data_IF_325004372321
#
_entry.id   IF_325004372321
#
_cell.length_a   1.000
_cell.length_b   1.000
_cell.length_c   1.000
_cell.angle_alpha   90.00
_cell.angle_beta   90.00
_cell.angle_gamma   90.00
#
_symmetry.space_group_name_H-M   'P 1'
#
loop_
_entity.id
_entity.type
_entity.pdbx_description
1 polymer ?
#
# COMPACT_ATOMS: atom_id res chain seq x y z
N UNK A 1 14.01 -38.79 -3.03
CA UNK A 1 15.06 -37.39 -3.06
C UNK A 1 15.83 -37.07 -4.14
N UNK A 2 16.03 -35.56 -4.74
CA UNK A 2 16.66 -35.26 -5.57
C UNK A 2 16.09 -33.86 -5.52
N UNK A 3 16.23 -33.03 -4.78
CA UNK A 3 16.04 -31.19 -4.47
C UNK A 3 16.82 -31.24 -5.76
N UNK A 4 16.90 -30.61 -7.10
CA UNK A 4 17.10 -29.42 -7.53
C UNK A 4 17.32 -28.56 -7.59
N UNK A 5 17.91 -27.49 -6.84
CA UNK A 5 17.95 -26.02 -6.72
C UNK A 5 18.17 -25.66 -8.05
N UNK A 6 16.84 -25.15 -8.84
CA UNK A 6 17.15 -23.66 -9.59
C UNK A 6 17.62 -22.82 -8.86
N UNK A 7 19.23 -22.45 -9.12
CA UNK A 7 19.90 -21.65 -9.21
C UNK A 7 20.10 -20.78 -9.87
N UNK A 8 19.29 -19.88 -10.56
CA UNK A 8 19.12 -18.83 -11.63
C UNK A 8 20.53 -18.35 -12.13
N UNK A 9 21.15 -19.25 -12.61
CA UNK A 9 22.64 -18.77 -13.17
C UNK A 9 22.52 -17.23 -13.79
N UNK A 10 22.94 -16.60 -12.87
CA UNK A 10 23.59 -14.54 -13.85
C UNK A 10 24.00 -14.71 -15.11
N UNK A 11 23.68 -14.33 -15.97
CA UNK A 11 24.36 -14.73 -17.12
C UNK A 11 25.73 -13.82 -17.30
N UNK A 12 26.28 -14.26 -17.36
CA UNK A 12 27.50 -13.41 -17.58
C UNK A 12 27.89 -12.87 -18.55
N UNK A 13 27.57 -11.37 -18.75
CA UNK A 13 27.96 -10.62 -20.22
C UNK A 13 29.48 -10.60 -20.79
N UNK A 14 30.17 -9.90 -21.86
CA UNK A 14 31.50 -9.80 -22.02
C UNK A 14 31.33 -8.22 -21.66
N UNK A 15 30.80 -7.88 -21.11
CA UNK A 15 31.28 -6.63 -20.58
C UNK A 15 31.15 -6.63 -19.43
N UNK A 16 30.69 -7.42 -18.34
CA UNK A 16 31.15 -7.79 -16.61
C UNK A 16 32.74 -7.86 -16.42
N UNK A 17 33.54 -8.48 -17.92
CA UNK A 17 35.17 -8.27 -18.03
C UNK A 17 35.22 -7.11 -18.20
N UNK A 18 35.05 -5.74 -18.79
CA UNK A 18 35.45 -4.38 -19.09
C UNK A 18 34.63 -3.29 -17.30
N UNK A 19 33.63 -4.43 -16.87
CA UNK A 19 32.69 -3.45 -15.87
C UNK A 19 32.70 -4.49 -14.93
N UNK A 20 33.47 -4.59 -13.71
CA UNK A 20 33.34 -5.49 -12.86
C UNK A 20 31.78 -5.39 -11.75
N UNK A 21 31.52 -4.43 -11.71
CA UNK A 21 30.12 -4.53 -10.87
C UNK A 21 28.82 -4.19 -11.81
N UNK A 22 28.70 -4.33 -12.73
CA UNK A 22 27.80 -4.57 -13.40
C UNK A 22 26.83 -5.93 -13.06
N UNK A 23 27.37 -7.03 -12.63
CA UNK A 23 26.54 -8.10 -11.85
C UNK A 23 26.12 -7.63 -10.43
N UNK A 24 26.63 -6.12 -9.39
CA UNK A 24 26.16 -5.78 -8.73
C UNK A 24 24.83 -5.21 -9.18
N UNK A 25 25.32 -4.38 -10.07
CA UNK A 25 24.36 -3.65 -10.33
C UNK A 25 23.09 -4.10 -11.13
N UNK A 26 22.94 -5.18 -12.06
CA UNK A 26 22.06 -5.85 -11.82
C UNK A 26 21.05 -6.35 -11.05
N UNK A 27 21.73 -6.97 -9.85
CA UNK A 27 21.35 -7.96 -8.96
C UNK A 27 20.66 -6.32 -8.02
N UNK A 28 20.85 -5.74 -7.72
CA UNK A 28 20.05 -3.50 -7.61
C UNK A 28 19.49 -3.41 -8.29
N UNK A 29 19.09 -3.62 -9.76
CA UNK A 29 18.13 -2.77 -9.94
C UNK A 29 17.04 -4.00 -10.27
N UNK A 30 17.73 -5.55 -9.85
CA UNK A 30 16.36 -6.31 -10.16
C UNK A 30 15.92 -6.33 -8.81
N UNK A 31 16.67 -6.41 -7.67
CA UNK A 31 15.60 -6.05 -5.74
C UNK A 31 14.95 -4.86 -6.09
N UNK A 32 15.30 -4.05 -6.58
CA UNK A 32 14.51 -2.64 -6.64
C UNK A 32 13.43 -2.53 -6.89
N UNK A 33 13.26 -3.52 -8.19
CA UNK A 33 12.47 -3.92 -9.46
C UNK A 33 11.03 -4.35 -8.02
N UNK A 34 12.34 -5.89 -7.73
CA UNK A 34 11.38 -6.84 -6.71
C UNK A 34 10.29 -6.32 -6.10
N UNK A 35 10.93 -5.08 -4.99
CA UNK A 35 10.72 -4.68 -3.94
C UNK A 35 9.54 -3.11 -4.48
N UNK A 36 9.41 -2.55 -5.53
CA UNK A 36 8.80 -1.64 -6.31
C UNK A 36 7.20 -3.23 -6.56
N UNK A 37 7.23 -4.42 -7.38
CA UNK A 37 6.11 -4.89 -7.45
C UNK A 37 5.43 -5.85 -5.80
N UNK A 38 6.81 -5.95 -4.90
CA UNK A 38 6.32 -6.72 -3.53
C UNK A 38 5.12 -5.40 -3.25
N UNK A 39 5.59 -3.94 -2.77
CA UNK A 39 4.56 -2.94 -2.29
C UNK A 39 3.23 -2.89 -3.24
N UNK A 40 4.02 -3.20 -4.41
CA UNK A 40 2.13 -2.71 -5.19
C UNK A 40 1.21 -4.16 -4.61
N UNK A 41 2.12 -5.26 -4.71
CA UNK A 41 1.29 -6.67 -4.51
C UNK A 41 0.38 -6.01 -2.65
N UNK A 42 1.60 -5.48 -1.80
CA UNK A 42 1.01 -5.32 -0.30
C UNK A 42 -0.20 -4.38 -0.58
N UNK A 43 0.05 -3.27 -1.64
CA UNK A 43 -1.06 -2.27 -1.66
C UNK A 43 -2.54 -3.02 -2.38
N UNK A 44 -2.65 -3.84 -3.08
CA UNK A 44 -3.50 -4.45 -3.65
C UNK A 44 -4.04 -5.66 -2.76
N UNK A 45 -3.82 -6.14 -1.70
CA UNK A 45 -3.92 -7.22 -0.58
C UNK A 45 -4.65 -5.86 0.12
N UNK A 46 -3.83 -4.68 0.53
CA UNK A 46 -4.62 -4.02 1.79
C UNK A 46 -6.08 -3.62 1.54
N UNK A 47 -6.55 -3.58 0.29
CA UNK A 47 -8.36 -3.23 -0.08
C UNK A 47 -8.82 -3.93 0.69
N UNK A 48 -8.80 -5.13 0.53
CA UNK A 48 -9.71 -6.69 0.63
C UNK A 48 -9.08 -6.73 2.08
N UNK A 49 -8.43 -6.35 2.97
CA UNK A 49 -7.95 -6.07 4.48
C UNK A 49 -8.75 -5.06 5.06
N UNK A 50 -8.58 -4.03 4.48
CA UNK A 50 -9.55 -2.70 5.04
C UNK A 50 -10.73 -3.00 4.69
N UNK A 51 -11.66 -3.52 3.66
CA UNK A 51 -13.19 -3.77 3.83
C UNK A 51 -13.30 -4.95 4.41
N UNK A 52 -13.02 -5.74 4.81
CA UNK A 52 -13.12 -6.97 5.71
C UNK A 52 -13.42 -6.52 7.23
N UNK A 53 -11.98 -5.13 7.51
CA UNK A 53 -12.22 -5.16 8.71
C UNK A 53 -13.62 -4.14 9.00
N UNK A 54 -13.88 -3.29 7.70
CA UNK A 54 -15.23 -2.53 7.84
C UNK A 54 -16.48 -3.02 8.31
N UNK A 55 -16.29 -4.53 7.29
CA UNK A 55 -17.96 -5.32 7.59
C UNK A 55 -17.46 -5.57 9.08
N UNK A 56 -16.32 -6.33 9.72
CA UNK A 56 -16.16 -6.55 11.05
C UNK A 56 -16.95 -5.29 12.04
N UNK A 57 -16.07 -4.08 11.78
CA UNK A 57 -17.36 -2.93 12.37
C UNK A 57 -18.48 -2.89 12.31
N UNK A 58 -19.07 -2.84 11.10
CA UNK A 58 -20.53 -3.23 10.76
C UNK A 58 -21.18 -4.36 11.78
N UNK A 59 -20.61 -5.49 11.67
CA UNK A 59 -21.48 -6.55 12.32
C UNK A 59 -21.06 -6.33 14.02
N UNK A 60 -20.41 -6.22 14.66
CA UNK A 60 -20.36 -6.11 16.08
C UNK A 60 -20.85 -4.79 16.50
N UNK A 61 -20.68 -3.78 15.07
CA UNK A 61 -22.17 -2.54 15.64
C UNK A 61 -23.36 -3.10 15.55
N UNK A 62 -24.22 -4.22 14.58
CA UNK A 62 -25.10 -4.42 14.37
C UNK A 62 -25.27 -5.81 15.45
N UNK A 63 -24.39 -6.36 16.07
CA UNK A 63 -24.85 -7.56 17.04
C UNK A 63 -25.20 -6.55 18.57
N UNK A 64 -24.16 -5.30 18.75
CA UNK A 64 -24.41 -4.27 19.68
C UNK A 64 -25.86 -3.64 19.78
N UNK A 65 -26.77 -3.73 19.05
CA UNK A 65 -28.14 -2.85 18.51
C UNK A 65 -28.95 -4.00 18.85
N UNK A 66 -28.95 -4.99 18.20
CA UNK A 66 -29.75 -6.05 18.42
C UNK A 66 -29.84 -6.73 19.74
N UNK A 67 -28.92 -6.28 20.78
CA UNK A 67 -28.76 -6.42 21.82
C UNK A 67 -29.51 -6.06 23.23
N UNK A 68 -30.21 -4.68 22.46
CA UNK A 68 -31.00 -3.66 22.90
C UNK A 68 -32.32 -3.58 22.55
N UNK A 69 -32.81 -4.81 21.61
CA UNK A 69 -33.73 -4.44 20.86
C UNK A 69 -34.22 -3.82 19.04
N UNK A 70 -32.82 -3.40 19.16
CA UNK A 70 -32.95 -2.52 17.74
C UNK A 70 -32.22 -3.16 16.70
N UNK A 71 -32.92 -4.02 15.50
CA UNK A 71 -32.94 -4.59 14.93
C UNK A 71 -32.34 -3.82 13.08
N UNK A 72 -33.06 -2.71 12.63
CA UNK A 72 -32.86 -1.72 12.03
C UNK A 72 -32.21 -0.62 11.89
N UNK A 73 -30.98 -0.49 11.37
CA UNK A 73 -29.89 0.93 11.22
C UNK A 73 -29.10 0.85 9.93
N UNK A 74 -29.25 2.30 9.61
CA UNK A 74 -29.15 2.74 8.26
C UNK A 74 -27.89 2.69 8.12
N UNK A 75 -27.36 2.43 6.68
CA UNK A 75 -26.04 2.76 6.13
C UNK A 75 -26.13 3.97 5.56
N UNK A 76 -24.47 4.61 5.92
CA UNK A 76 -24.19 5.49 4.83
C UNK A 76 -23.13 5.13 4.17
N UNK A 77 -22.60 5.79 2.83
CA UNK A 77 -21.99 4.85 1.73
C UNK A 77 -21.10 6.41 1.78
N UNK A 78 -19.55 5.96 1.63
CA UNK A 78 -18.68 6.60 1.72
C UNK A 78 -17.81 6.59 -0.10
N UNK A 79 -17.87 7.64 -0.61
CA UNK A 79 -16.91 6.93 -1.52
C UNK A 79 -15.11 7.46 -1.60
N UNK A 80 -13.90 6.75 -1.33
CA UNK A 80 -13.04 7.03 -1.25
C UNK A 80 -12.14 6.88 -2.47
N UNK A 81 -12.85 6.54 -3.47
CA UNK A 81 -12.28 6.28 -4.76
C UNK A 81 -13.36 5.90 -6.26
N UNK A 82 -13.05 6.71 -7.13
CA UNK A 82 -14.05 6.54 -8.40
C UNK A 82 -14.89 5.24 -8.50
N UNK A 83 -14.52 4.36 -8.30
CA UNK A 83 -14.82 2.93 -7.78
C UNK A 83 -15.09 2.20 -6.75
N UNK A 84 -14.47 2.71 -5.82
CA UNK A 84 -14.52 1.97 -4.22
C UNK A 84 -15.29 2.84 -3.64
N UNK A 85 -15.96 2.47 -3.12
CA UNK A 85 -17.31 2.41 -2.39
C UNK A 85 -17.15 1.57 -1.02
N UNK A 86 -17.85 2.17 -0.08
CA UNK A 86 -17.37 1.45 1.42
C UNK A 86 -19.09 1.77 1.98
N UNK A 87 -19.80 0.70 2.38
CA UNK A 87 -21.27 1.14 3.40
C UNK A 87 -20.35 1.11 5.09
N UNK A 88 -21.00 1.90 5.83
CA UNK A 88 -21.01 1.58 7.23
C UNK A 88 -22.52 2.06 7.61
N UNK A 89 -22.36 1.55 9.03
CA UNK A 89 -23.44 2.12 9.63
C UNK A 89 -23.68 3.43 10.57
N UNK A 90 -25.03 4.13 10.47
CA UNK A 90 -24.56 5.79 11.20
C UNK A 90 -24.22 5.39 12.42
N UNK A 91 -24.36 4.84 13.31
CA UNK A 91 -23.97 5.00 14.64
C UNK A 91 -21.89 4.90 14.57
N UNK A 92 -21.73 4.33 14.05
CA UNK A 92 -19.86 4.28 13.50
C UNK A 92 -19.66 5.64 13.83
N UNK A 93 -20.50 6.70 12.79
CA UNK A 93 -19.80 8.07 12.23
C UNK A 93 -19.19 7.75 11.39
N UNK A 94 -19.06 7.73 9.92
CA UNK A 94 -18.22 7.58 8.86
C UNK A 94 -17.72 9.06 8.76
N UNK A 95 -18.08 10.03 9.03
CA UNK A 95 -18.08 11.06 9.16
C UNK A 95 -16.55 11.51 10.34
N UNK A 96 -16.54 10.46 10.79
CA UNK A 96 -15.46 10.54 12.73
C UNK A 96 -14.26 9.72 11.73
N UNK A 97 -14.63 8.53 11.70
CA UNK A 97 -13.55 7.73 10.95
C UNK A 97 -12.91 7.91 9.76
N UNK A 98 -13.64 8.57 8.81
CA UNK A 98 -12.70 9.20 7.69
C UNK A 98 -12.68 10.90 7.78
N UNK A 99 -13.23 11.29 9.05
CA UNK A 99 -13.07 13.04 9.03
C UNK A 99 -11.73 13.92 8.22
N UNK A 100 -11.08 13.25 7.88
CA UNK A 100 -10.08 13.53 6.95
C UNK A 100 -9.84 13.19 6.03
N UNK A 101 -10.79 12.84 5.21
CA UNK A 101 -11.36 12.97 3.97
C UNK A 101 -10.07 13.86 3.10
N UNK A 102 -9.36 14.07 3.71
CA UNK A 102 -7.76 15.06 2.98
C UNK A 102 -7.65 14.35 1.40
N UNK A 103 -6.56 14.76 0.23
CA UNK A 103 -6.59 14.52 -0.20
C UNK A 103 -5.45 13.50 -0.74
N UNK A 104 -4.53 13.46 0.55
CA UNK A 104 -3.57 12.75 0.47
C UNK A 104 -4.23 11.20 1.30
N UNK A 105 -5.60 11.26 1.87
CA UNK A 105 -6.15 9.81 2.11
C UNK A 105 -6.87 9.26 0.67
N UNK A 106 -7.26 10.38 0.04
CA UNK A 106 -7.68 10.16 -1.59
C UNK A 106 -6.83 9.67 -1.77
N UNK A 107 -5.80 9.97 -2.27
CA UNK A 107 -4.32 9.60 -3.21
C UNK A 107 -4.01 8.39 -2.84
N UNK A 108 -3.93 8.15 -1.53
CA UNK A 108 -3.62 6.61 -1.13
C UNK A 108 -4.75 5.71 -1.31
N UNK A 109 -6.38 6.05 -1.10
CA UNK A 109 -7.61 5.16 -1.59
C UNK A 109 -6.90 4.65 -3.32
N UNK A 110 -6.74 5.79 -3.77
CA UNK A 110 -6.27 5.56 -5.27
C UNK A 110 -5.48 4.76 -5.46
N UNK A 111 -4.35 4.37 -4.77
CA UNK A 111 -3.11 4.11 -5.29
C UNK A 111 -3.56 2.08 -5.03
N UNK A 112 -4.32 2.31 -3.51
CA UNK A 112 -4.86 0.86 -3.34
C UNK A 112 -5.52 -0.12 -4.46
N UNK A 113 -6.64 0.97 -4.91
CA UNK A 113 -7.82 0.72 -6.15
C UNK A 113 -6.94 0.44 -6.93
N UNK A 114 -5.82 1.31 -7.56
CA UNK A 114 -5.28 0.99 -9.06
C UNK A 114 -4.47 -0.42 -8.46
N UNK A 115 -3.74 -0.31 -7.52
CA UNK A 115 -2.64 -1.59 -7.43
C UNK A 115 -3.70 -2.60 -7.08
N UNK A 116 -5.18 -2.68 -6.73
CA UNK A 116 -5.78 -3.66 -6.32
C UNK A 116 -6.41 -4.26 -7.93
N UNK A 117 -6.64 -3.20 -9.02
CA UNK A 117 -7.37 -3.88 -9.90
C UNK A 117 -6.13 -4.17 -11.39
N UNK A 118 -4.97 -3.37 -10.90
CA UNK A 118 -3.90 -4.15 -11.52
C UNK A 118 -3.14 -5.59 -11.44
N UNK A 119 -3.68 -5.85 -9.63
CA UNK A 119 -3.30 -7.82 -9.55
C UNK A 119 -4.48 -7.95 -10.26
N UNK A 120 -5.28 -7.44 -10.54
CA UNK A 120 -6.42 -8.41 -10.96
C UNK A 120 -6.70 -8.59 -12.69
N UNK A 121 -5.61 -8.05 -13.52
CA UNK A 121 -5.59 -7.72 -14.54
C UNK A 121 -6.39 -6.77 -15.50
N UNK A 122 -6.91 -5.80 -14.70
CA UNK A 122 -8.38 -5.47 -14.91
C UNK A 122 -7.56 -4.15 -15.70
N UNK A 123 -6.62 -3.42 -15.53
CA UNK A 123 -6.06 -2.49 -15.66
C UNK A 123 -4.74 -2.61 -16.18
N UNK A 124 -4.06 -1.81 -17.16
CA UNK A 124 -2.58 -1.48 -17.23
C UNK A 124 -1.63 -1.12 -16.40
N UNK A 125 -0.47 -0.99 -16.55
CA UNK A 125 0.42 -0.40 -15.43
C UNK A 125 0.73 1.64 -15.69
N UNK A 126 -0.08 1.74 -17.41
CA UNK A 126 -0.38 3.00 -17.22
C UNK A 126 -0.78 4.00 -16.05
N UNK A 127 -2.06 3.51 -15.21
CA UNK A 127 -2.73 3.68 -14.12
C UNK A 127 -1.50 4.13 -13.00
N UNK A 128 -0.62 3.45 -12.89
CA UNK A 128 -0.30 3.32 -11.42
C UNK A 128 1.32 4.04 -11.68
N UNK A 129 1.78 4.10 -12.97
CA UNK A 129 2.74 5.03 -13.44
C UNK A 129 2.53 6.48 -13.49
N UNK A 130 1.15 6.78 -13.30
CA UNK A 130 0.29 8.01 -13.07
C UNK A 130 0.81 8.29 -11.75
N UNK A 131 0.64 7.54 -10.53
CA UNK A 131 0.49 7.60 -9.57
C UNK A 131 1.62 7.55 -8.32
N UNK A 132 2.83 6.91 -8.77
CA UNK A 132 4.21 6.03 -8.15
C UNK A 132 5.49 6.98 -9.04
N UNK A 133 4.91 7.22 -10.14
CA UNK A 133 6.20 7.67 -11.29
C UNK A 133 6.85 6.70 -11.18
N UNK A 134 6.49 5.52 -11.99
CA UNK A 134 6.96 4.14 -12.10
C UNK A 134 7.79 4.75 -13.61
N UNK A 135 9.29 4.25 -14.03
CA UNK A 135 9.94 4.38 -15.16
C UNK A 135 9.13 3.48 -16.39
N UNK A 136 9.15 4.40 -17.58
CA UNK A 136 8.00 3.57 -19.14
C UNK A 136 8.90 2.22 -19.42
N UNK A 137 10.06 2.08 -18.49
CA UNK A 137 10.64 0.75 -19.04
C UNK A 137 10.41 -0.73 -18.19
N UNK A 138 9.83 0.17 -17.28
CA UNK A 138 9.17 -1.42 -16.15
C UNK A 138 8.19 -1.24 -16.57
N UNK A 139 7.74 -2.46 -17.13
CA UNK A 139 6.35 -2.88 -17.29
C UNK A 139 5.87 -4.32 -16.08
N UNK A 140 4.87 -4.41 -15.43
CA UNK A 140 4.20 -5.35 -14.79
C UNK A 140 3.38 -6.15 -15.53
N UNK A 141 3.75 -7.53 -15.05
CA UNK A 141 2.74 -8.71 -15.77
C UNK A 141 2.32 -8.67 -14.43
N UNK A 142 1.01 -9.57 -15.21
CA UNK A 142 -0.02 -10.06 -14.76
C UNK A 142 0.28 -11.96 -14.40
N UNK A 143 1.21 -12.76 -13.39
CA UNK A 143 1.00 -14.13 -13.39
C UNK A 143 0.18 -14.77 -13.02
N UNK A 144 -0.52 -15.75 -13.50
CA UNK A 144 -1.19 -16.68 -13.04
C UNK A 144 -0.67 -17.56 -12.35
N UNK A 145 -0.84 -17.98 -10.88
CA UNK A 145 -0.33 -18.58 -10.35
C UNK A 145 -1.18 -19.51 -10.02
N UNK A 146 -1.24 -21.13 -11.04
CA UNK A 146 -1.68 -21.95 -10.55
C UNK A 146 -1.49 -22.62 -8.91
N UNK A 147 -1.96 -22.11 -8.02
CA UNK A 147 -2.49 -22.99 -6.69
C UNK A 147 -3.36 -23.92 -6.50
N UNK A 148 -3.61 -24.86 -6.83
CA UNK A 148 -4.68 -25.50 -6.49
C UNK A 148 -5.77 -24.75 -5.61
N UNK A 149 -7.33 -24.70 -6.38
CA UNK A 149 -8.63 -24.12 -6.20
C UNK A 149 -8.82 -22.91 -6.17
N UNK A 150 -8.26 -21.83 -6.93
CA UNK A 150 -8.48 -20.41 -7.16
C UNK A 150 -7.38 -19.78 -7.42
N UNK A 151 -7.14 -19.00 -8.87
CA UNK A 151 -5.87 -18.74 -9.51
C UNK A 151 -6.00 -17.77 -8.44
N UNK A 152 -4.59 -17.15 -7.83
CA UNK A 152 -3.99 -16.52 -7.28
C UNK A 152 -2.93 -15.11 -8.47
N UNK A 153 -3.70 -14.49 -8.59
CA UNK A 153 -3.35 -13.58 -10.02
C UNK A 153 -2.06 -12.52 -8.71
N UNK A 154 -0.82 -12.50 -9.17
CA UNK A 154 -0.14 -11.45 -8.41
C UNK A 154 0.37 -10.33 -9.52
N UNK A 155 1.01 -8.99 -9.24
CA UNK A 155 1.74 -8.40 -9.87
C UNK A 155 3.20 -8.97 -10.02
N UNK A 156 3.88 -9.46 -11.14
CA UNK A 156 4.97 -9.82 -11.60
C UNK A 156 5.78 -9.26 -12.54
N UNK A 157 6.81 -8.90 -12.28
CA UNK A 157 8.00 -7.90 -13.10
C UNK A 157 8.06 -8.36 -14.37
N UNK A 158 7.71 -7.78 -15.05
CA UNK A 158 7.86 -8.16 -16.94
C UNK A 158 8.70 -7.65 -17.49
N UNK A 159 10.09 -7.31 -16.72
CA UNK A 159 10.81 -6.39 -17.12
C UNK A 159 11.90 -7.52 -17.98
N UNK A 160 12.33 -7.50 -19.77
CA UNK A 160 13.31 -7.51 -20.23
C UNK A 160 14.62 -7.00 -19.88
N UNK A 161 15.06 -7.71 -19.07
CA UNK A 161 16.36 -7.56 -18.27
C UNK A 161 17.19 -7.63 -19.87
N UNK A 162 16.89 -8.22 -20.99
CA UNK A 162 17.32 -8.45 -22.20
C UNK A 162 17.35 -7.14 -22.26
N UNK A 163 16.49 -5.93 -22.53
CA UNK A 163 16.27 -4.62 -22.76
C UNK A 163 17.65 -4.15 -21.86
N UNK A 164 17.74 -4.12 -20.97
CA UNK A 164 19.19 -3.68 -20.13
C UNK A 164 20.34 -4.22 -20.32
N UNK A 165 20.44 -5.33 -21.11
CA UNK A 165 21.47 -5.42 -21.88
C UNK A 165 21.75 -5.35 -23.39
N UNK A 166 23.23 -4.81 -23.65
CA UNK A 166 23.42 -4.64 -24.86
C UNK A 166 24.71 -4.01 -24.91
N UNK A 167 25.39 -3.13 -25.61
CA UNK A 167 26.22 -2.32 -25.77
C UNK A 167 26.83 -1.46 -24.78
N UNK A 168 25.27 -0.60 -24.34
CA UNK A 168 25.30 0.83 -22.94
C UNK A 168 24.89 0.01 -21.46
N UNK A 169 25.13 -1.44 -21.30
CA UNK A 169 24.56 -2.20 -20.40
C UNK A 169 24.77 -1.59 -18.84
N UNK A 170 26.04 -0.93 -18.54
CA UNK A 170 26.31 -0.03 -17.48
C UNK A 170 25.59 1.26 -17.09
N UNK A 171 25.32 1.94 -18.42
CA UNK A 171 24.76 3.38 -18.18
C UNK A 171 23.16 2.94 -17.84
N UNK A 172 22.78 1.90 -18.66
CA UNK A 172 21.18 1.28 -18.71
C UNK A 172 20.97 0.65 -17.11
N UNK A 173 21.98 -0.15 -16.71
CA UNK A 173 21.98 -0.41 -15.19
C UNK A 173 21.98 1.22 -14.29
N UNK A 174 23.08 1.79 -14.60
CA UNK A 174 22.56 3.25 -13.27
C UNK A 174 21.97 3.97 -13.65
N UNK A 175 21.38 3.90 -14.44
CA UNK A 175 19.89 4.83 -14.76
C UNK A 175 18.70 3.74 -13.98
N UNK A 176 18.43 2.28 -14.36
CA UNK A 176 17.85 1.97 -13.79
C UNK A 176 17.61 2.21 -12.32
N UNK A 177 18.89 1.55 -11.66
CA UNK A 177 18.75 2.03 -10.23
C UNK A 177 18.24 3.61 -10.05
N UNK A 178 18.84 4.84 -10.83
CA UNK A 178 17.88 5.69 -10.17
C UNK A 178 16.93 6.10 -10.55
N UNK A 179 16.21 5.35 -11.82
CA UNK A 179 14.92 5.58 -11.88
C UNK A 179 13.90 5.24 -11.41
N UNK A 180 14.33 4.20 -10.53
CA UNK A 180 13.97 2.91 -9.33
C UNK A 180 13.14 4.03 -8.01
N UNK A 181 14.35 4.59 -7.43
CA UNK A 181 14.56 5.14 -6.04
C UNK A 181 13.02 5.96 -6.01
N UNK A 182 12.63 7.27 -6.92
CA UNK A 182 11.31 7.76 -6.63
C UNK A 182 9.90 6.59 -6.77
N UNK A 183 9.85 5.47 -7.53
CA UNK A 183 8.57 4.55 -7.33
C UNK A 183 8.60 4.07 -5.87
N UNK A 184 10.45 3.52 -5.69
CA UNK A 184 10.57 2.93 -4.49
C UNK A 184 10.01 3.26 -3.15
N UNK A 185 10.19 5.12 -3.08
CA UNK A 185 9.94 5.72 -2.10
C UNK A 185 8.80 5.51 -1.88
N UNK A 186 7.53 5.80 -3.02
CA UNK A 186 6.59 6.38 -3.06
C UNK A 186 5.17 5.14 -2.81
N UNK A 187 5.63 3.98 -3.65
CA UNK A 187 5.14 2.39 -2.80
C UNK A 187 5.10 2.06 -1.68
N UNK A 188 6.44 2.35 -0.99
CA UNK A 188 6.96 2.34 0.18
C UNK A 188 5.83 3.13 1.17
N UNK A 189 5.86 3.76 0.94
CA UNK A 189 5.32 5.06 1.84
C UNK A 189 3.83 4.90 1.64
N UNK A 190 3.37 4.87 0.56
CA UNK A 190 2.02 4.09 0.26
C UNK A 190 1.70 2.77 1.46
N UNK A 191 2.38 1.88 1.50
CA UNK A 191 2.49 0.40 2.10
C UNK A 191 2.30 1.09 3.39
N UNK A 192 2.87 1.47 4.04
CA UNK A 192 3.22 2.12 5.48
C UNK A 192 2.51 2.78 6.01
N UNK A 193 2.26 3.74 5.30
CA UNK A 193 0.41 4.55 5.47
C UNK A 193 -0.85 3.59 5.71
N UNK A 194 -1.00 2.97 4.44
CA UNK A 194 -1.86 2.06 4.45
C UNK A 194 -2.11 0.68 6.04
N UNK A 195 -0.97 0.56 6.20
CA UNK A 195 -0.95 -0.02 7.53
C UNK A 195 -1.52 0.59 9.00
N UNK A 196 -0.94 1.78 8.48
CA UNK A 196 -1.25 2.84 9.82
C UNK A 196 -2.23 2.95 9.95
N UNK A 197 -3.11 3.24 9.15
CA UNK A 197 -4.73 3.32 8.72
C UNK A 197 -5.46 1.89 9.53
N UNK A 198 -5.23 0.53 8.54
CA UNK A 198 -5.67 -0.63 9.37
C UNK A 198 -5.36 -0.97 10.52
N UNK A 199 -3.87 -0.57 11.16
CA UNK A 199 -4.30 -0.74 13.01
C UNK A 199 -5.11 -0.02 13.37
N UNK A 200 -4.89 1.13 12.92
CA UNK A 200 -6.08 2.37 13.71
C UNK A 200 -7.67 1.66 13.31
N UNK A 201 -8.40 1.49 12.24
CA UNK A 201 -9.25 0.41 11.98
C UNK A 201 -9.63 -0.45 12.80
N UNK A 202 -8.64 -1.49 13.24
CA UNK A 202 -8.32 -2.69 13.95
C UNK A 202 -8.55 -2.60 15.65
N UNK A 203 -7.58 -0.98 15.54
CA UNK A 203 -8.00 -0.61 17.69
C UNK A 203 -9.64 -0.16 17.55
N UNK A 204 -10.46 0.50 16.47
CA UNK A 204 -11.65 1.02 16.80
C UNK A 204 -12.79 -0.25 16.32
N UNK A 205 -12.31 -1.29 15.72
CA UNK A 205 -12.57 -2.52 15.90
C UNK A 205 -12.98 -3.22 17.11
N UNK A 206 -11.86 -3.25 17.72
CA UNK A 206 -11.57 -3.89 18.84
C UNK A 206 -12.54 -3.19 20.03
N UNK A 207 -12.70 -1.62 20.23
CA UNK A 207 -13.67 -0.85 21.01
C UNK A 207 -14.21 -0.97 21.04
N UNK A 208 -15.15 -1.34 19.64
CA UNK A 208 -16.94 -1.79 19.32
C UNK A 208 -16.70 -2.76 19.69
N UNK A 209 -16.08 -3.98 19.77
CA UNK A 209 -16.55 -5.25 20.11
C UNK A 209 -16.43 -5.37 21.81
N UNK A 210 -15.58 -4.58 21.98
CA UNK A 210 -15.78 -4.28 23.87
C UNK A 210 -17.22 -3.40 24.10
N UNK A 211 -17.84 -2.53 23.63
CA UNK A 211 -18.87 -1.62 23.70
C UNK A 211 -19.85 -3.31 23.35
N UNK A 212 -19.75 -3.72 22.33
CA UNK A 212 -21.03 -4.87 22.34
C UNK A 212 -21.23 -5.98 23.27
N UNK A 213 -19.70 -6.49 24.17
CA UNK A 213 -20.08 -7.10 25.09
C UNK A 213 -20.42 -6.42 26.65
N UNK A 214 -20.44 -4.85 26.53
CA UNK A 214 -20.95 -4.06 27.68
C UNK A 214 -22.41 -4.27 27.44
N UNK A 215 -22.99 -4.25 25.84
CA UNK A 215 -24.53 -3.54 25.62
C UNK A 215 -25.24 -4.91 26.21
N UNK A 216 -24.48 -6.01 26.28
CA UNK A 216 -25.05 -7.20 26.78
C UNK A 216 -25.80 -7.35 28.35
N UNK A 217 -24.87 -6.65 29.30
CA UNK A 217 -25.03 -6.45 30.23
C UNK A 217 -25.61 -5.29 30.65
N UNK A 218 -25.33 -3.88 30.14
CA UNK A 218 -26.10 -2.66 30.02
C UNK A 218 -27.38 -2.43 29.29
N UNK A 219 -28.62 -1.85 30.23
CA UNK A 219 -29.70 -1.53 29.16
C UNK A 219 -29.72 -0.22 29.04
N UNK A 220 -28.95 -0.13 28.07
CA UNK A 220 -28.88 1.13 27.18
C UNK A 220 -29.98 1.58 26.21
N UNK A 221 -30.38 2.32 26.18
CA UNK A 221 -31.42 3.37 25.33
C UNK A 221 -30.29 2.92 23.78
N UNK A 222 -30.75 3.33 22.48
CA UNK A 222 -30.11 3.46 21.44
C UNK A 222 -29.06 4.74 21.07
N UNK A 223 -29.74 5.84 22.30
CA UNK A 223 -29.29 7.51 21.71
C UNK A 223 -27.70 7.21 23.10
N UNK A 224 -27.73 6.05 23.84
CA UNK A 224 -26.71 5.74 25.08
C UNK A 224 -25.84 5.24 24.19
N UNK A 225 -26.46 3.98 23.48
CA UNK A 225 -25.21 3.11 22.78
C UNK A 225 -24.93 3.67 21.45
N UNK A 226 -25.06 4.52 21.06
CA UNK A 226 -24.76 5.41 19.53
C UNK A 226 -23.56 6.37 20.37
N UNK A 227 -24.04 6.95 21.47
CA UNK A 227 -22.95 8.05 22.31
C UNK A 227 -21.69 7.10 22.74
N UNK A 228 -22.14 6.31 22.96
CA UNK A 228 -20.66 5.18 23.64
C UNK A 228 -19.75 4.73 22.74
N UNK A 229 -20.60 4.43 21.32
CA UNK A 229 -19.50 4.29 20.26
C UNK A 229 -19.38 5.51 19.44
N UNK A 230 -19.85 6.57 19.53
CA UNK A 230 -19.18 7.77 19.03
C UNK A 230 -17.64 8.65 19.70
N UNK A 231 -17.82 8.43 20.58
CA UNK A 231 -16.77 8.98 22.00
C UNK A 231 -15.80 7.77 21.82
N UNK A 232 -16.10 6.25 21.88
CA UNK A 232 -14.94 5.17 22.24
C UNK A 232 -14.08 5.31 20.51
N UNK A 233 -14.85 5.89 19.36
CA UNK A 233 -14.27 5.93 18.02
C UNK A 233 -13.30 7.28 18.61
N UNK A 234 -13.41 8.51 18.63
CA UNK A 234 -13.00 9.56 19.06
C UNK A 234 -11.96 9.69 19.70
N UNK A 235 -11.82 8.49 20.61
CA UNK A 235 -11.09 8.89 22.24
C UNK A 235 -9.86 7.67 21.21
N UNK A 236 -10.33 6.21 20.68
CA UNK A 236 -9.36 5.61 20.10
C UNK A 236 -8.49 6.15 18.55
N UNK A 237 -9.38 7.09 18.39
CA UNK A 237 -8.34 7.39 17.14
C UNK A 237 -7.61 8.51 17.82
N UNK A 238 -7.84 9.40 18.39
CA UNK A 238 -7.01 10.68 19.42
C UNK A 238 -6.15 9.72 20.29
N UNK A 239 -6.12 8.81 20.71
CA UNK A 239 -5.09 7.84 21.61
C UNK A 239 -4.16 7.44 20.41
N UNK A 240 -4.59 6.76 19.46
CA UNK A 240 -4.01 6.30 18.48
C UNK A 240 -2.52 7.21 17.80
N UNK A 241 -3.13 8.75 17.29
CA UNK A 241 -2.12 9.30 16.57
C UNK A 241 -1.30 9.68 17.68
N UNK A 242 -1.67 10.18 19.08
CA UNK A 242 -0.65 10.21 19.84
C UNK A 242 0.28 9.06 19.77
N UNK A 243 0.09 8.29 20.13
CA UNK A 243 0.98 6.80 20.55
C UNK A 243 1.78 6.31 18.82
N UNK A 244 0.84 6.42 18.29
CA UNK A 244 1.42 6.19 16.65
C UNK A 244 1.82 6.83 15.75
N UNK A 245 2.78 7.32 15.56
CA UNK A 245 3.34 8.70 14.33
C UNK A 245 2.90 8.06 13.01
N UNK A 246 1.99 8.81 12.93
CA UNK A 246 1.71 8.81 10.83
C UNK A 246 3.08 8.93 10.10
N UNK A 247 3.49 7.89 9.50
CA UNK A 247 4.52 7.81 8.04
C UNK A 247 4.19 8.92 7.50
N UNK A 248 5.44 10.15 7.23
CA UNK A 248 6.00 10.44 6.29
C UNK A 248 6.87 9.62 5.34
N UNK A 249 6.89 10.66 4.22
CA UNK A 249 8.08 10.44 3.24
C UNK A 249 9.20 10.25 3.49
N UNK A 250 9.58 11.28 4.65
CA UNK A 250 10.72 11.58 5.34
C UNK A 250 10.91 10.13 5.87
N UNK A 251 10.28 10.25 6.74
CA UNK A 251 10.08 8.70 7.66
C UNK A 251 10.29 7.20 6.61
N UNK A 252 10.26 7.44 5.44
CA UNK A 252 9.57 6.18 4.70
C UNK A 252 11.18 6.13 4.15
N UNK A 253 12.29 6.95 3.98
CA UNK A 253 13.39 7.15 3.11
C UNK A 253 14.15 7.14 4.11
N UNK A 254 14.08 7.24 5.40
CA UNK A 254 15.18 6.36 6.50
C UNK A 254 14.64 5.31 6.75
N UNK A 255 13.33 4.91 6.24
CA UNK A 255 13.56 3.15 6.74
C UNK A 255 14.16 2.23 5.70
N UNK A 256 14.20 2.84 4.83
CA UNK A 256 14.29 2.28 3.46
C UNK A 256 15.49 1.98 3.39
N UNK A 257 16.40 3.12 3.86
CA UNK A 257 17.95 2.94 4.60
C UNK A 257 18.40 2.02 5.14
N UNK A 258 17.66 1.97 6.48
CA UNK A 258 18.06 1.26 7.54
C UNK A 258 17.82 -0.45 6.73
N UNK A 259 16.73 -0.35 5.92
CA UNK A 259 16.66 -1.62 5.36
C UNK A 259 17.37 -2.31 4.58
N UNK A 260 18.00 -1.44 3.98
CA UNK A 260 19.51 -1.52 2.94
C UNK A 260 20.87 -1.88 3.48
N UNK A 261 20.86 -0.94 4.75
CA UNK A 261 22.03 -1.25 5.37
C UNK A 261 21.91 -2.87 6.22
N UNK A 262 20.77 -2.95 6.98
CA UNK A 262 20.63 -4.65 7.78
C UNK A 262 20.98 -5.51 6.77
N UNK A 263 20.14 -5.59 5.36
CA UNK A 263 20.12 -6.54 4.48
C UNK A 263 21.48 -6.94 3.62
N UNK A 264 22.63 -6.04 3.97
CA UNK A 264 23.48 -5.84 3.32
C UNK A 264 23.73 -5.60 1.60
N UNK A 265 22.62 -4.94 1.10
CA UNK A 265 22.57 -4.67 -0.14
C UNK A 265 23.52 -3.57 -0.57
N UNK A 266 23.98 -4.11 -2.07
CA UNK A 266 24.61 -2.80 -2.71
C UNK A 266 24.28 -1.45 -3.02
N UNK A 267 24.80 -0.58 -2.77
CA UNK A 267 24.32 0.55 -2.86
C UNK A 267 25.01 2.04 -3.15
N UNK A 268 25.81 1.27 -3.93
CA UNK A 268 27.31 2.54 -4.26
C UNK A 268 26.80 3.32 -5.71
N UNK A 269 25.84 2.88 -6.15
CA UNK A 269 25.29 3.94 -7.50
C UNK A 269 23.90 4.64 -6.78
N UNK A 270 23.13 4.21 -5.91
CA UNK A 270 22.30 4.58 -5.50
C UNK A 270 22.08 6.34 -5.55
N UNK A 271 20.80 7.11 -6.08
CA UNK A 271 21.19 8.35 -5.33
C UNK A 271 21.70 8.96 -4.20
N UNK A 272 22.38 9.82 -4.40
CA UNK A 272 23.01 10.93 -3.09
C UNK A 272 21.45 11.31 -2.43
N UNK A 273 21.98 11.68 -0.89
CA UNK A 273 21.12 11.97 0.27
C UNK A 273 20.48 13.35 -0.46
N UNK A 274 20.92 13.85 -0.73
CA UNK A 274 20.45 15.59 -1.57
C UNK A 274 19.31 15.16 -2.64
N UNK A 275 19.42 14.09 -3.68
CA UNK A 275 19.01 13.79 -4.47
C UNK A 275 17.80 13.16 -4.24
N UNK A 276 17.97 12.16 -3.00
CA UNK A 276 16.38 11.91 -2.80
C UNK A 276 15.46 12.17 -1.66
N UNK A 277 16.09 13.69 -0.87
CA UNK A 277 15.94 14.63 -0.59
C UNK A 277 14.84 15.32 -1.42
N UNK A 278 15.33 15.88 -2.38
CA UNK A 278 14.44 16.39 -3.70
C UNK A 278 13.27 15.69 -4.11
N UNK A 279 13.83 14.19 -4.23
CA UNK A 279 12.62 13.16 -5.18
C UNK A 279 11.25 13.50 -3.78
N UNK A 280 11.97 13.46 -2.62
CA UNK A 280 10.86 13.10 -1.39
C UNK A 280 9.96 14.65 -1.27
N UNK A 281 10.31 15.79 -1.66
CA UNK A 281 10.03 16.95 -1.52
C UNK A 281 9.34 16.93 -2.99
N UNK A 282 9.96 16.43 -4.40
CA UNK A 282 8.49 16.03 -5.45
C UNK A 282 7.84 15.91 -5.18
N UNK A 283 7.70 14.49 -4.69
CA UNK A 283 6.45 13.16 -4.35
C UNK A 283 5.48 14.12 -3.50
N UNK A 284 6.12 15.26 -2.20
CA UNK A 284 4.99 15.83 -1.30
C UNK A 284 4.33 16.83 -1.84
N UNK A 285 4.86 17.21 -3.28
CA UNK A 285 3.96 18.39 -4.04
C UNK A 285 3.59 17.99 -5.24
N UNK A 286 4.02 16.49 -5.66
CA UNK A 286 3.09 15.85 -6.50
C UNK A 286 1.49 15.48 -5.96
N UNK A 287 1.54 15.00 -4.67
CA UNK A 287 -0.07 14.81 -3.54
C UNK A 287 -0.67 15.64 -3.74
N UNK A 288 -0.43 17.40 -3.30
CA UNK A 288 -0.47 18.30 -3.81
C UNK A 288 -1.43 19.03 -4.80
N UNK A 289 -0.22 18.58 -6.15
CA UNK A 289 -1.00 19.22 -7.24
C UNK A 289 -1.68 18.13 -7.89
N UNK A 290 -1.82 16.94 -7.44
CA UNK A 290 -2.53 16.09 -8.56
C UNK A 290 -3.97 16.07 -8.73
N UNK A 291 -4.29 15.76 -9.65
CA UNK A 291 -5.72 15.58 -10.17
C UNK A 291 -6.07 14.13 -10.36
N UNK A 292 -6.79 13.75 -9.23
CA UNK A 292 -7.16 12.33 -9.18
C UNK A 292 -8.18 11.98 -9.86
N UNK A 293 -9.18 13.02 -10.86
CA UNK A 293 -10.55 12.41 -11.27
C UNK A 293 -9.89 12.38 -12.56
N UNK A 294 -8.51 13.32 -13.31
CA UNK A 294 -7.97 12.88 -13.97
C UNK A 294 -7.36 11.24 -14.63
N UNK A 295 -7.37 10.49 -13.33
CA UNK A 295 -6.97 9.42 -13.52
C UNK A 295 -8.00 8.21 -13.44
N UNK A 296 -8.64 7.71 -14.75
CA UNK A 296 -9.47 6.92 -14.89
C UNK A 296 -8.46 5.94 -15.65
N UNK A 297 -9.34 4.28 -14.66
CA UNK A 297 -8.61 3.33 -15.46
C UNK A 297 -9.84 2.39 -15.81
#
# INVERSE_FOLDING_TARGET
>A
MNNSTNATETQHTWQDHLFPDNPKRRKRVEQLMSECADYTNVLADSKLKIENTLELMNKYTKEAYSLIGIDSISYEEIKLDHEWYVKMLQPIGITTVFTFATKGLHFLAKKVAVSYLLKQGKIGPAALVKLVGLPKWLKFGTTVGSTIGGAIVAVGIDVAIDAITGNDERDKLQNGIKDLAKPRIELRYGVLKTQYYYEMLMAITNEINRIKRKAARKKWTEEALKEEIQDAITDTIETFKETTPEPTRESTLTNLKEKDKIMGNWTDEDPSQSKLEEVVKELNEHEKNIDLTAIKY
#
